data_IF_721672520777
#
_entry.id   IF_721672520777
#
_cell.length_a   1.000
_cell.length_b   1.000
_cell.length_c   1.000
_cell.angle_alpha   90.00
_cell.angle_beta   90.00
_cell.angle_gamma   90.00
#
_symmetry.space_group_name_H-M   'P 1'
#
loop_
_entity.id
_entity.type
_entity.pdbx_description
1 polymer ?
#
# COMPACT_ATOMS: atom_id res chain seq x y z
N UNK A 1 -32.73 1.96 -15.54
CA UNK A 1 -31.61 1.98 -14.43
C UNK A 1 -30.10 2.39 -15.39
N UNK A 2 -29.40 3.56 -15.13
CA UNK A 2 -28.17 3.71 -16.30
C UNK A 2 -27.60 2.86 -15.81
N UNK A 3 -26.53 3.17 -17.02
CA UNK A 3 -25.22 2.17 -16.93
C UNK A 3 -24.01 2.63 -15.89
N UNK A 4 -24.42 3.55 -15.29
CA UNK A 4 -23.34 4.22 -14.92
C UNK A 4 -22.25 3.53 -14.06
N UNK A 5 -22.88 2.53 -13.28
CA UNK A 5 -22.35 1.76 -11.99
C UNK A 5 -21.91 0.30 -12.95
N UNK A 6 -22.00 -0.25 -14.09
CA UNK A 6 -22.41 -1.27 -14.68
C UNK A 6 -20.45 -1.92 -14.94
N UNK A 7 -19.79 -2.56 -14.76
CA UNK A 7 -18.50 -3.45 -14.80
C UNK A 7 -18.42 -3.38 -16.07
N UNK A 8 -17.96 -2.84 -16.98
CA UNK A 8 -17.32 -3.21 -17.93
C UNK A 8 -16.68 -4.73 -18.43
N UNK A 9 -16.89 -5.87 -18.69
CA UNK A 9 -15.48 -6.52 -18.64
C UNK A 9 -15.00 -6.40 -20.12
N UNK A 10 -13.92 -6.94 -19.82
CA UNK A 10 -12.78 -6.45 -21.06
C UNK A 10 -12.02 -8.06 -21.29
N UNK A 11 -11.88 -8.63 -22.67
CA UNK A 11 -11.41 -9.64 -23.00
C UNK A 11 -9.48 -9.54 -21.87
N UNK A 12 -9.26 -10.64 -21.28
CA UNK A 12 -7.96 -10.43 -21.07
C UNK A 12 -6.78 -10.90 -21.96
N UNK A 13 -5.95 -9.50 -21.98
CA UNK A 13 -4.63 -10.08 -22.98
C UNK A 13 -3.39 -9.41 -21.93
N UNK A 14 -2.80 -10.58 -22.26
CA UNK A 14 -1.41 -10.78 -21.36
C UNK A 14 -0.44 -10.87 -22.46
N UNK A 15 -0.58 -10.25 -23.71
CA UNK A 15 0.78 -10.21 -24.70
C UNK A 15 1.79 -8.79 -23.81
N UNK A 16 3.18 -9.55 -24.28
CA UNK A 16 3.74 -8.07 -23.75
C UNK A 16 3.77 -7.19 -24.56
N UNK A 17 3.22 -6.05 -24.91
CA UNK A 17 2.70 -5.46 -25.88
C UNK A 17 1.16 -4.58 -26.01
N UNK A 18 0.80 -4.86 -24.40
CA UNK A 18 -0.77 -4.78 -24.52
C UNK A 18 -0.65 -3.06 -24.09
N UNK A 19 -1.92 -2.70 -24.96
CA UNK A 19 -1.61 -0.93 -24.19
C UNK A 19 -2.00 -0.67 -22.96
N UNK A 20 -1.62 0.60 -22.41
CA UNK A 20 -1.74 1.09 -21.08
C UNK A 20 -3.53 1.08 -21.21
N UNK A 21 -4.04 0.74 -19.73
CA UNK A 21 -5.76 0.70 -20.01
C UNK A 21 -5.82 2.44 -19.29
N UNK A 22 -7.25 2.59 -20.05
CA UNK A 22 -7.23 4.00 -20.24
C UNK A 22 -7.56 4.76 -18.68
N UNK A 23 -8.32 3.34 -18.02
CA UNK A 23 -8.61 4.00 -16.39
C UNK A 23 -7.46 2.68 -15.70
N UNK A 24 -6.35 2.63 -15.85
CA UNK A 24 -5.78 1.75 -14.77
C UNK A 24 -6.00 0.98 -13.23
N UNK A 25 -6.11 0.28 -12.48
CA UNK A 25 -6.19 -0.30 -11.15
C UNK A 25 -5.26 0.49 -10.55
N UNK A 26 -5.59 1.15 -9.51
CA UNK A 26 -4.87 2.30 -8.88
C UNK A 26 -4.47 1.22 -7.95
N UNK A 27 -3.01 1.28 -7.05
CA UNK A 27 -2.55 0.20 -5.94
C UNK A 27 -2.47 0.66 -5.13
N UNK A 28 -2.76 0.68 -3.60
CA UNK A 28 -2.29 1.28 -2.24
C UNK A 28 -1.57 0.16 -1.66
N UNK A 29 -0.54 0.42 -1.24
CA UNK A 29 0.50 -0.16 -0.57
C UNK A 29 0.62 -0.28 1.11
N UNK A 30 -0.21 -1.69 1.65
CA UNK A 30 -0.38 -1.31 2.84
C UNK A 30 1.07 -2.06 3.80
N UNK A 31 1.88 -2.32 3.27
CA UNK A 31 3.45 -3.21 3.57
C UNK A 31 3.72 -2.41 4.93
N UNK A 32 4.17 -1.06 4.80
CA UNK A 32 4.64 -0.58 5.83
C UNK A 32 3.60 0.05 7.35
N UNK A 33 2.29 0.31 6.94
CA UNK A 33 1.19 -0.15 7.93
C UNK A 33 0.57 -1.25 8.25
N UNK A 34 -0.36 -1.12 7.72
CA UNK A 34 -1.87 -2.53 7.85
C UNK A 34 -0.99 -3.86 7.53
N UNK A 35 -0.50 -4.50 6.48
CA UNK A 35 0.33 -5.75 6.58
C UNK A 35 1.15 -5.62 8.03
N UNK A 36 1.82 -5.14 8.73
CA UNK A 36 2.47 -5.70 9.75
C UNK A 36 1.53 -5.56 11.43
N UNK A 37 0.41 -3.99 11.46
CA UNK A 37 -0.41 -4.16 11.89
C UNK A 37 -1.20 -5.62 12.35
N UNK A 38 -1.78 -6.22 10.91
CA UNK A 38 -2.24 -7.84 11.12
C UNK A 38 -1.28 -8.99 11.01
N UNK A 39 -0.53 -9.10 10.71
CA UNK A 39 0.82 -10.04 10.91
C UNK A 39 1.85 -10.51 11.71
N UNK A 40 1.84 -8.79 12.73
CA UNK A 40 3.21 -8.75 13.73
C UNK A 40 2.68 -7.50 14.73
N UNK A 41 1.51 -8.14 15.31
CA UNK A 41 0.96 -7.35 16.19
C UNK A 41 1.46 -5.41 16.22
N UNK A 42 1.79 -4.69 14.85
CA UNK A 42 2.49 -3.14 14.69
C UNK A 42 3.21 -3.12 15.11
N UNK A 43 3.68 -4.44 14.96
CA UNK A 43 5.92 -4.11 15.67
C UNK A 43 6.75 -4.10 14.75
N UNK A 44 6.42 -3.65 13.50
CA UNK A 44 7.44 -2.89 12.74
C UNK A 44 8.08 -1.72 13.36
N UNK A 45 9.56 -1.66 13.32
CA UNK A 45 10.26 -0.39 13.78
C UNK A 45 10.53 0.39 12.43
N UNK A 46 11.08 1.56 12.37
CA UNK A 46 11.20 2.69 11.62
C UNK A 46 12.45 2.12 10.87
N UNK A 47 13.86 0.93 11.75
CA UNK A 47 15.19 0.91 11.35
C UNK A 47 14.76 -0.18 10.29
N UNK A 48 13.64 -1.30 10.58
CA UNK A 48 13.72 -2.43 9.79
C UNK A 48 12.85 -1.86 8.53
N UNK A 49 12.06 -0.48 8.31
CA UNK A 49 11.24 -0.42 7.41
C UNK A 49 12.05 1.07 6.22
N UNK A 50 13.06 1.80 6.85
CA UNK A 50 13.96 2.56 6.14
C UNK A 50 14.69 2.22 5.03
N UNK A 51 15.76 0.90 5.19
CA UNK A 51 15.98 0.00 3.87
C UNK A 51 15.40 0.01 2.61
N UNK A 52 13.89 -0.28 2.75
CA UNK A 52 13.16 -0.86 1.36
C UNK A 52 12.44 0.94 1.13
N UNK A 53 12.46 1.67 1.74
CA UNK A 53 11.52 3.02 1.45
C UNK A 53 11.53 3.41 0.04
N UNK A 54 13.28 3.69 -0.39
CA UNK A 54 13.69 4.22 -1.38
C UNK A 54 12.71 3.16 -2.75
N UNK A 55 12.99 1.88 -2.67
CA UNK A 55 12.59 1.15 -3.38
C UNK A 55 10.86 1.17 -3.44
N UNK A 56 10.18 1.44 -2.19
CA UNK A 56 8.92 1.48 -2.13
C UNK A 56 8.24 2.87 -3.44
N UNK A 57 9.27 4.03 -3.61
CA UNK A 57 9.21 5.43 -4.07
C UNK A 57 9.19 4.82 -5.60
N UNK A 58 10.41 3.83 -6.00
CA UNK A 58 10.51 3.60 -7.01
C UNK A 58 9.26 2.29 -7.72
N UNK A 59 8.63 1.92 -7.50
CA UNK A 59 7.91 1.12 -7.45
C UNK A 59 6.19 1.99 -8.28
N UNK A 60 6.23 3.23 -7.76
CA UNK A 60 5.60 3.91 -8.20
C UNK A 60 3.56 2.91 -7.80
N UNK A 61 3.87 2.88 -6.67
CA UNK A 61 2.40 2.50 -6.17
C UNK A 61 1.66 4.25 -6.22
N UNK A 62 0.03 3.83 -6.49
CA UNK A 62 -1.34 5.06 -6.42
C UNK A 62 -1.00 5.93 -4.87
N UNK A 63 -0.78 4.90 -4.42
CA UNK A 63 -0.50 5.82 -2.66
C UNK A 63 0.24 4.83 -1.69
N UNK A 64 0.50 5.19 -0.77
CA UNK A 64 1.38 4.11 0.51
C UNK A 64 0.70 4.31 1.88
N UNK A 65 -0.13 3.63 2.29
CA UNK A 65 -0.64 3.74 3.99
C UNK A 65 1.08 3.33 4.75
N UNK A 66 0.99 4.32 5.10
CA UNK A 66 2.49 4.22 6.02
C UNK A 66 2.20 4.92 7.15
N UNK A 67 1.19 5.58 8.00
CA UNK A 67 1.18 5.97 9.19
C UNK A 67 -0.70 5.72 9.56
N UNK A 68 -1.06 6.15 10.82
CA UNK A 68 -1.96 5.81 11.32
C UNK A 68 -2.68 4.63 11.94
N UNK A 69 -3.63 3.86 12.24
CA UNK A 69 -4.23 2.78 13.03
C UNK A 69 -2.96 2.93 14.49
N UNK A 70 -3.18 1.52 14.44
CA UNK A 70 -2.33 1.29 15.94
C UNK A 70 -1.03 2.03 15.50
N UNK A 71 -0.32 2.28 14.71
CA UNK A 71 1.23 2.48 14.75
C UNK A 71 1.45 3.73 15.60
N UNK A 72 0.81 4.57 15.83
CA UNK A 72 0.51 5.76 16.95
C UNK A 72 0.91 5.33 18.21
N UNK A 73 0.09 4.24 18.37
CA UNK A 73 -0.18 3.98 19.94
C UNK A 73 1.30 3.17 20.21
N UNK A 74 1.14 2.20 19.03
CA UNK A 74 2.57 1.07 19.24
C UNK A 74 4.33 1.64 18.94
N UNK A 75 4.40 2.41 18.91
CA UNK A 75 5.41 3.15 18.46
C UNK A 75 6.03 3.93 20.34
N UNK A 76 5.08 4.43 20.49
CA UNK A 76 5.23 4.61 21.87
C UNK A 76 5.31 4.43 22.88
N UNK A 77 4.16 3.16 23.08
CA UNK A 77 3.88 2.12 23.93
C UNK A 77 5.15 1.55 23.87
N UNK A 78 5.15 0.69 22.71
CA UNK A 78 6.01 -0.54 22.66
C UNK A 78 7.25 -0.30 22.09
N UNK A 79 7.81 0.06 21.19
CA UNK A 79 9.14 0.29 20.48
C UNK A 79 9.73 1.36 21.28
N UNK A 80 9.24 2.14 21.81
CA UNK A 80 10.05 3.78 22.41
C UNK A 80 10.64 4.42 21.34
N UNK A 81 9.83 4.28 20.09
CA UNK A 81 9.70 4.87 18.96
C UNK A 81 9.32 6.27 18.89
N UNK A 82 9.62 7.90 18.43
CA UNK A 82 8.36 8.83 18.10
C UNK A 82 7.46 8.39 16.65
N UNK A 83 6.58 8.50 16.63
CA UNK A 83 5.39 8.11 15.52
C UNK A 83 6.14 9.64 14.74
N UNK A 84 6.12 10.99 15.06
CA UNK A 84 6.69 12.13 13.68
C UNK A 84 7.99 12.16 13.10
#
# INVERSE_FOLDING_TARGET
MSNENAVKMTQMNYAPKRPKAENPVKIEDLSLRDGHQSLFATRGRTEDMLPVAEMMDEVGFWAMEVWGGATFDTMHRFLNEDPW
#
